data_IF_103154244034
#
_entry.id   IF_103154244034
#
_cell.length_a   1.000
_cell.length_b   1.000
_cell.length_c   1.000
_cell.angle_alpha   90.00
_cell.angle_beta   90.00
_cell.angle_gamma   90.00
#
_symmetry.space_group_name_H-M   'P 1'
#
loop_
_entity.id
_entity.type
_entity.pdbx_description
1 polymer ?
#
# COMPACT_ATOMS: atom_id res chain seq x y z
N UNK A 1 -34.39 -8.24 6.79
CA UNK A 1 -34.35 -7.06 7.28
C UNK A 1 -32.86 -6.19 6.66
N UNK A 2 -32.81 -5.14 6.30
CA UNK A 2 -32.79 -4.59 4.51
C UNK A 2 -30.95 -4.75 5.16
N UNK A 3 -30.02 -5.19 4.58
CA UNK A 3 -28.64 -5.03 4.46
C UNK A 3 -28.65 -4.22 3.45
N UNK A 4 -28.40 -2.95 3.88
CA UNK A 4 -28.07 -1.31 3.43
C UNK A 4 -26.68 -2.01 2.18
N UNK A 5 -27.12 -2.06 0.84
CA UNK A 5 -25.89 -2.38 0.20
C UNK A 5 -25.00 -1.53 -0.38
N UNK A 6 -23.93 -2.24 0.69
CA UNK A 6 -22.64 -1.12 1.15
C UNK A 6 -21.93 -1.44 -0.39
N UNK A 7 -21.99 -0.41 -1.41
CA UNK A 7 -21.87 -1.22 -3.00
C UNK A 7 -20.39 0.01 -2.84
N UNK A 8 -19.18 -1.22 -2.31
CA UNK A 8 -17.55 -0.94 -2.65
C UNK A 8 -17.66 -2.48 -3.35
N UNK A 9 -17.03 -2.87 -4.59
CA UNK A 9 -16.80 -3.33 -5.16
C UNK A 9 -15.87 -4.67 -4.73
N UNK A 10 -16.24 -5.51 -4.48
CA UNK A 10 -15.19 -6.77 -3.82
C UNK A 10 -13.97 -6.62 -5.06
N UNK A 11 -14.04 -6.70 -5.96
CA UNK A 11 -13.04 -6.22 -6.85
C UNK A 11 -12.30 -5.30 -6.77
N UNK A 12 -12.61 -4.21 -6.30
CA UNK A 12 -11.63 -2.29 -5.80
C UNK A 12 -11.00 -3.12 -4.59
N UNK A 13 -11.30 -3.73 -3.87
CA UNK A 13 -10.78 -4.00 -2.86
C UNK A 13 -9.84 -4.97 -3.02
N UNK A 14 -9.91 -5.97 -3.72
CA UNK A 14 -8.88 -6.93 -4.25
C UNK A 14 -7.87 -6.75 -4.77
N UNK A 15 -8.41 -5.33 -5.56
CA UNK A 15 -7.17 -4.55 -6.88
C UNK A 15 -5.87 -3.53 -5.67
N UNK A 16 -6.78 -2.90 -4.54
CA UNK A 16 -6.28 -2.00 -3.48
C UNK A 16 -5.19 -3.35 -2.87
N UNK A 17 -5.49 -4.81 -2.64
CA UNK A 17 -4.74 -5.30 -1.98
C UNK A 17 -2.93 -5.55 -2.71
N UNK A 18 -3.85 -5.77 -4.33
CA UNK A 18 -2.58 -6.23 -4.81
C UNK A 18 -1.62 -5.31 -4.97
N UNK A 19 -2.37 -3.94 -5.38
CA UNK A 19 -1.35 -2.64 -5.23
C UNK A 19 -0.35 -2.55 -4.05
N UNK A 20 -1.11 -2.60 -2.66
CA UNK A 20 -0.12 -2.55 -1.49
C UNK A 20 0.75 -4.14 -1.73
N UNK A 21 0.74 -5.23 -2.11
CA UNK A 21 1.59 -6.34 -2.71
C UNK A 21 2.33 -5.62 -3.24
N UNK A 22 2.08 -5.51 -4.45
CA UNK A 22 2.95 -4.54 -5.21
C UNK A 22 4.29 -3.92 -4.83
N UNK A 23 3.53 -3.28 -4.27
CA UNK A 23 4.56 -1.61 -3.38
C UNK A 23 5.12 -2.21 -2.02
N UNK A 24 4.83 -3.64 -1.84
CA UNK A 24 6.02 -3.88 -0.77
C UNK A 24 7.10 -4.67 -1.54
N UNK A 25 6.45 -5.45 -2.44
CA UNK A 25 7.65 -6.03 -3.37
C UNK A 25 8.88 -4.82 -3.71
N UNK A 26 8.39 -4.13 -4.65
CA UNK A 26 9.29 -3.64 -5.09
C UNK A 26 9.71 -2.15 -4.32
N UNK A 27 9.19 -1.82 -3.28
CA UNK A 27 9.87 -1.03 -2.14
C UNK A 27 11.25 -2.10 -1.34
N UNK A 28 10.93 -3.33 -1.05
CA UNK A 28 12.23 -4.58 -1.01
C UNK A 28 13.06 -4.20 -1.24
N UNK A 29 12.69 -4.42 -3.03
CA UNK A 29 13.86 -4.61 -4.02
C UNK A 29 14.78 -3.19 -4.15
N UNK A 30 14.36 -2.34 -4.19
CA UNK A 30 15.06 -1.27 -4.03
C UNK A 30 15.79 -1.10 -3.04
N UNK A 31 15.47 -1.44 -1.74
CA UNK A 31 16.18 -1.31 -0.54
C UNK A 31 17.56 -1.84 -0.71
N UNK A 32 17.14 -3.35 -1.34
CA UNK A 32 18.36 -4.13 -1.79
C UNK A 32 19.14 -3.52 -2.91
N UNK A 33 18.92 -3.23 -3.80
CA UNK A 33 19.42 -2.61 -4.72
C UNK A 33 19.99 -1.29 -4.48
N UNK A 34 19.81 -0.39 -4.03
CA UNK A 34 20.53 0.35 -3.13
C UNK A 34 21.40 0.32 -1.87
N UNK A 35 21.31 -0.63 -1.15
CA UNK A 35 22.93 -1.29 -0.24
C UNK A 35 23.88 -1.43 -1.02
N UNK A 36 23.60 -2.09 -2.46
CA UNK A 36 24.78 -2.08 -3.20
C UNK A 36 24.99 -1.26 -4.49
N UNK A 37 24.20 -0.18 -4.23
CA UNK A 37 24.61 0.81 -5.32
C UNK A 37 25.65 1.67 -5.06
N UNK A 38 26.63 1.49 -6.16
CA UNK A 38 27.92 2.62 -6.44
C UNK A 38 27.23 3.75 -7.36
N UNK A 39 26.48 3.95 -7.91
CA UNK A 39 26.35 4.84 -9.07
C UNK A 39 25.28 6.07 -8.47
N UNK A 40 25.61 6.97 -8.15
CA UNK A 40 25.04 8.29 -7.54
C UNK A 40 23.57 8.15 -8.33
N UNK A 41 23.71 8.51 -9.44
CA UNK A 41 21.96 8.69 -10.71
C UNK A 41 21.15 7.74 -10.44
N UNK A 42 22.08 6.83 -10.47
CA UNK A 42 20.84 5.68 -10.31
C UNK A 42 20.26 5.32 -8.59
N UNK A 43 21.41 5.74 -7.72
CA UNK A 43 20.55 5.79 -6.18
C UNK A 43 19.82 7.11 -6.29
N UNK A 44 19.96 8.13 -6.77
CA UNK A 44 18.94 9.07 -6.57
C UNK A 44 17.71 8.89 -7.47
N UNK A 45 17.44 7.95 -8.22
CA UNK A 45 16.50 7.67 -9.28
C UNK A 45 15.33 6.40 -8.34
N UNK A 46 16.31 5.40 -7.72
CA UNK A 46 15.77 4.66 -7.10
C UNK A 46 15.34 5.69 -5.58
N UNK A 47 15.70 6.41 -4.79
CA UNK A 47 14.72 7.13 -3.56
C UNK A 47 13.89 7.70 -4.46
N UNK A 48 13.94 8.36 -5.57
CA UNK A 48 12.66 8.68 -6.33
C UNK A 48 11.33 7.70 -6.21
N UNK A 49 11.85 6.96 -6.54
CA UNK A 49 11.16 5.84 -7.02
C UNK A 49 10.17 5.34 -5.21
N UNK A 50 10.89 5.06 -4.53
CA UNK A 50 10.56 4.78 -3.07
C UNK A 50 9.48 5.79 -2.81
N UNK A 51 10.20 6.89 -2.93
CA UNK A 51 9.32 7.72 -2.43
C UNK A 51 7.84 8.20 -3.10
N UNK A 52 7.72 7.79 -4.14
CA UNK A 52 6.77 7.59 -5.29
C UNK A 52 5.99 6.16 -4.50
N UNK A 53 6.18 5.56 -4.30
CA UNK A 53 5.36 4.00 -3.92
C UNK A 53 4.97 4.83 -2.88
N UNK A 54 5.95 4.87 -1.43
CA UNK A 54 5.22 5.66 -0.48
C UNK A 54 3.99 6.26 -0.67
N UNK A 55 3.73 7.66 -1.68
CA UNK A 55 2.75 8.48 -1.89
C UNK A 55 1.53 7.35 -2.12
N UNK A 56 1.99 6.87 -3.33
CA UNK A 56 1.14 5.81 -3.44
C UNK A 56 0.53 4.67 -2.18
N UNK A 57 1.07 4.09 -1.58
CA UNK A 57 0.77 3.64 0.06
C UNK A 57 -0.08 4.00 0.97
N UNK A 58 0.04 5.60 0.48
CA UNK A 58 -0.79 6.76 1.62
C UNK A 58 -2.12 7.23 1.29
N UNK A 59 -2.26 6.94 -0.10
CA UNK A 59 -3.29 7.20 -0.77
C UNK A 59 -4.53 6.00 -0.38
N UNK A 60 -3.42 4.90 -0.57
CA UNK A 60 -4.63 3.44 -0.45
C UNK A 60 -4.99 3.26 0.94
N UNK A 61 -4.49 3.91 1.31
CA UNK A 61 -3.95 4.25 3.41
C UNK A 61 -5.75 4.94 3.78
N UNK A 62 -5.58 6.45 3.19
CA UNK A 62 -6.20 7.18 3.22
C UNK A 62 -8.08 6.41 2.42
N UNK A 63 -8.07 5.53 1.53
CA UNK A 63 -9.10 5.26 0.58
C UNK A 63 -9.48 3.80 1.86
N UNK A 64 -8.62 3.09 2.14
CA UNK A 64 -8.91 2.17 2.79
C UNK A 64 -9.64 2.75 4.51
N UNK A 65 -9.20 3.68 4.78
CA UNK A 65 -9.84 4.25 6.27
C UNK A 65 -11.31 4.98 6.20
N UNK A 66 -11.24 5.47 4.64
CA UNK A 66 -12.89 5.89 4.38
C UNK A 66 -13.41 4.57 4.06
N UNK A 67 -13.26 3.91 3.59
CA UNK A 67 -14.27 2.60 3.38
C UNK A 67 -14.27 2.17 4.65
N UNK A 68 -13.43 1.26 5.34
CA UNK A 68 -13.50 0.86 7.27
C UNK A 68 -14.55 1.76 7.70
N UNK A 69 -14.42 3.33 7.86
CA UNK A 69 -15.71 3.76 8.32
C UNK A 69 -16.72 3.44 7.67
N UNK A 70 -17.02 3.38 6.45
CA UNK A 70 -18.05 3.36 5.88
C UNK A 70 -18.76 1.84 6.65
N UNK A 71 -18.11 0.66 6.44
CA UNK A 71 -18.65 -0.48 6.74
C UNK A 71 -17.28 -1.51 7.73
N UNK A 72 -17.39 -0.83 9.05
CA UNK A 72 -16.21 -1.35 10.04
C UNK A 72 -16.42 -2.68 10.07
N UNK A 73 -17.47 -3.43 9.81
CA UNK A 73 -17.55 -4.74 10.34
C UNK A 73 -17.21 -5.65 9.26
N UNK A 74 -16.95 -5.34 7.90
CA UNK A 74 -16.39 -5.97 6.68
C UNK A 74 -15.23 -6.65 7.21
N UNK A 75 -14.81 -7.94 6.71
CA UNK A 75 -13.84 -8.61 6.90
C UNK A 75 -12.68 -8.16 6.02
N UNK A 76 -12.98 -7.74 4.56
CA UNK A 76 -11.93 -7.40 3.31
C UNK A 76 -11.57 -6.35 3.76
N UNK A 77 -12.23 -4.97 3.67
CA UNK A 77 -12.12 -3.83 4.66
C UNK A 77 -11.20 -4.03 5.74
N UNK A 78 -11.42 -4.47 6.40
CA UNK A 78 -10.44 -4.33 7.95
C UNK A 78 -9.02 -5.20 7.78
N UNK A 79 -8.62 -6.23 6.87
CA UNK A 79 -7.72 -6.66 6.19
C UNK A 79 -7.25 -5.50 5.44
N UNK A 80 -7.75 -5.18 4.06
CA UNK A 80 -7.14 -3.79 3.16
C UNK A 80 -6.85 -2.76 4.19
N UNK A 81 -7.01 -2.59 5.29
CA UNK A 81 -7.24 -1.66 6.37
C UNK A 81 -5.34 -1.69 7.35
N UNK A 82 -5.43 -3.07 7.60
CA UNK A 82 -4.55 -3.43 7.95
C UNK A 82 -3.25 -3.67 7.44
N UNK A 83 -3.33 -4.64 6.07
CA UNK A 83 -2.00 -4.76 5.14
C UNK A 83 -1.53 -3.39 4.78
N UNK A 84 -2.23 -2.63 4.44
CA UNK A 84 -2.00 -1.11 4.38
C UNK A 84 -1.36 -0.44 5.52
N UNK A 85 -1.44 -0.19 6.40
CA UNK A 85 -1.23 0.05 7.90
C UNK A 85 0.51 -0.52 8.34
N UNK A 86 0.30 -2.05 8.08
CA UNK A 86 1.91 -2.66 8.08
C UNK A 86 3.45 -1.76 7.32
N UNK A 87 3.69 -0.86 7.56
CA UNK A 87 4.92 -0.32 6.77
C UNK A 87 6.14 -0.30 7.25
N UNK A 88 6.00 -0.44 8.22
CA UNK A 88 7.06 -0.51 9.54
C UNK A 88 8.50 -1.26 8.62
N UNK A 89 8.52 -1.95 7.70
CA UNK A 89 9.33 -3.04 6.83
C UNK A 89 10.13 -2.11 5.81
N UNK A 90 9.76 -0.88 5.31
CA UNK A 90 9.83 -0.46 4.09
C UNK A 90 10.40 0.79 4.41
N UNK A 91 10.81 1.60 5.01
CA UNK A 91 11.50 2.66 5.41
C UNK A 91 12.80 3.07 6.10
N UNK A 92 13.33 1.24 6.38
CA UNK A 92 14.66 1.70 7.18
C UNK A 92 15.62 1.76 6.44
N UNK A 93 15.88 3.44 6.05
CA UNK A 93 16.98 3.52 5.24
C UNK A 93 18.23 3.92 6.70
#
# INVERSE_FOLDING_TARGET
MNQDIFSYSESIVFSLCKEIEFIKIRSKNINISLKTCHNKSLSKRLKIELNKLNRNRLKILSISESMFKTNSQDLSLEFLLEITKRSNSFQQI
#
